data_IF_995323992175
#
_entry.id   IF_995323992175
#
_cell.length_a   1.000
_cell.length_b   1.000
_cell.length_c   1.000
_cell.angle_alpha   90.00
_cell.angle_beta   90.00
_cell.angle_gamma   90.00
#
_symmetry.space_group_name_H-M   'P 1'
#
loop_
_entity.id
_entity.type
_entity.pdbx_description
1 polymer ?
#
# COMPACT_ATOMS: atom_id res chain seq x y z
N UNK A 1 -4.83 -0.36 5.91
CA UNK A 1 -4.93 -1.51 6.65
C UNK A 1 -6.11 -2.78 5.89
N UNK A 2 -7.40 -1.89 6.29
CA UNK A 2 -8.66 -3.36 6.14
C UNK A 2 -8.67 -3.80 4.21
N UNK A 3 -8.10 -2.59 3.61
CA UNK A 3 -8.03 -3.06 1.66
C UNK A 3 -7.09 -4.19 1.66
N UNK A 4 -5.78 -3.94 2.61
CA UNK A 4 -4.75 -4.57 2.50
C UNK A 4 -5.05 -6.00 2.81
N UNK A 5 -5.96 -6.18 4.08
CA UNK A 5 -6.83 -7.83 4.54
C UNK A 5 -7.22 -8.06 3.40
N UNK A 6 -8.79 -7.42 2.94
CA UNK A 6 -9.50 -8.21 2.07
C UNK A 6 -9.08 -8.40 0.78
N UNK A 7 -7.81 -7.75 0.06
CA UNK A 7 -6.91 -7.96 -0.56
C UNK A 7 -6.26 -9.37 -0.76
N UNK A 8 -5.63 -9.93 0.26
CA UNK A 8 -5.34 -11.24 0.28
C UNK A 8 -6.04 -12.21 0.95
N UNK A 9 -7.65 -11.78 1.37
CA UNK A 9 -8.40 -12.67 1.29
C UNK A 9 -9.00 -13.35 0.18
N UNK A 10 -9.09 -12.02 -0.33
CA UNK A 10 -10.04 -12.62 -2.10
C UNK A 10 -8.84 -13.34 -3.14
N UNK A 11 -7.54 -13.72 -2.81
CA UNK A 11 -6.89 -14.69 -3.07
C UNK A 11 -6.80 -15.53 -2.71
N UNK A 12 -6.51 -15.54 -1.15
CA UNK A 12 -6.42 -16.81 -0.18
C UNK A 12 -7.27 -16.78 0.83
N UNK A 13 -8.46 -17.19 1.40
CA UNK A 13 -9.23 -17.38 1.98
C UNK A 13 -8.30 -17.83 3.40
N UNK A 14 -7.22 -18.16 3.56
CA UNK A 14 -6.38 -19.22 4.48
C UNK A 14 -5.60 -18.64 5.20
N UNK A 15 -5.11 -16.81 4.47
CA UNK A 15 -3.95 -16.04 4.78
C UNK A 15 -4.54 -15.41 6.21
N UNK A 16 -3.86 -15.63 7.51
CA UNK A 16 -3.69 -14.46 8.71
C UNK A 16 -3.30 -13.30 8.45
N UNK A 17 -3.80 -12.27 9.30
CA UNK A 17 -3.25 -10.57 9.05
C UNK A 17 -3.32 -10.48 10.79
N UNK A 18 -2.37 -10.42 10.84
CA UNK A 18 -1.46 -10.00 12.32
C UNK A 18 -1.34 -8.19 12.05
N UNK A 19 -2.36 -7.36 13.01
CA UNK A 19 -1.91 -5.72 12.86
C UNK A 19 -1.25 -5.42 14.33
N UNK A 20 -0.23 -4.37 14.54
CA UNK A 20 -0.21 -4.01 15.20
C UNK A 20 0.34 -1.93 14.78
N UNK A 21 -0.14 -1.59 15.77
CA UNK A 21 0.09 0.10 16.00
C UNK A 21 0.75 -0.03 16.77
N UNK A 22 2.41 1.01 16.10
CA UNK A 22 3.41 1.69 17.38
C UNK A 22 3.05 2.43 18.57
N UNK A 23 1.64 2.89 17.93
CA UNK A 23 1.66 4.02 18.77
C UNK A 23 1.93 5.65 18.90
N UNK A 24 2.78 5.73 17.16
CA UNK A 24 3.41 6.74 16.94
C UNK A 24 3.16 6.73 15.37
N UNK A 25 3.58 8.10 15.03
CA UNK A 25 3.28 8.42 13.11
C UNK A 25 4.98 7.71 12.74
N UNK A 26 5.74 8.26 13.76
CA UNK A 26 7.22 7.33 13.21
C UNK A 26 8.16 7.45 14.52
N UNK A 27 8.43 6.29 14.46
CA UNK A 27 9.31 5.50 15.70
C UNK A 27 10.14 3.94 14.33
N UNK A 28 11.29 4.31 14.33
CA UNK A 28 11.67 3.46 13.44
C UNK A 28 12.20 2.37 14.07
N UNK A 29 12.31 2.75 15.61
CA UNK A 29 13.11 1.75 16.50
C UNK A 29 11.90 0.56 16.93
N UNK A 30 10.37 1.23 17.12
CA UNK A 30 9.41 0.40 17.43
C UNK A 30 8.69 0.10 16.35
N UNK A 31 8.96 0.49 15.24
CA UNK A 31 8.49 -0.14 13.93
C UNK A 31 9.31 -1.40 13.58
N UNK A 32 10.22 -1.48 13.89
CA UNK A 32 11.49 -2.81 13.56
C UNK A 32 11.20 -3.69 14.34
N UNK A 33 10.73 -3.94 15.92
CA UNK A 33 10.83 -4.15 17.24
C UNK A 33 9.72 -4.94 16.84
N UNK A 34 8.31 -4.10 16.55
CA UNK A 34 7.00 -4.76 16.11
C UNK A 34 6.88 -5.67 14.91
N UNK A 35 7.73 -5.45 14.05
CA UNK A 35 7.72 -6.25 12.66
C UNK A 35 8.53 -7.53 12.91
N UNK A 36 9.79 -6.99 14.18
CA UNK A 36 10.19 -8.46 14.49
C UNK A 36 9.43 -9.50 14.78
N UNK A 37 8.65 -9.18 15.94
CA UNK A 37 7.76 -9.86 16.73
C UNK A 37 6.67 -10.55 15.82
N UNK A 38 6.09 -9.70 14.73
CA UNK A 38 5.14 -10.27 13.92
C UNK A 38 5.71 -11.50 12.95
N UNK A 39 7.04 -11.46 12.51
CA UNK A 39 7.99 -12.54 11.70
C UNK A 39 8.56 -13.57 12.60
N UNK A 40 8.36 -13.60 13.90
CA UNK A 40 8.74 -14.36 15.09
C UNK A 40 6.97 -15.66 15.21
N UNK A 41 6.13 -14.50 14.86
CA UNK A 41 5.06 -15.61 14.61
C UNK A 41 4.41 -15.57 13.28
N UNK A 42 5.49 -15.75 12.72
CA UNK A 42 5.44 -16.62 11.47
C UNK A 42 4.70 -15.43 10.20
N UNK A 43 4.60 -14.32 10.23
CA UNK A 43 4.62 -13.37 9.16
C UNK A 43 5.47 -13.35 8.02
N UNK A 44 5.35 -13.73 6.90
CA UNK A 44 6.13 -13.84 5.89
C UNK A 44 6.25 -12.47 4.75
N UNK A 45 5.02 -12.01 5.01
CA UNK A 45 5.09 -10.69 3.82
C UNK A 45 4.24 -9.45 4.89
N UNK A 46 5.07 -8.08 5.03
CA UNK A 46 4.54 -7.23 5.82
C UNK A 46 4.40 -5.91 4.65
N UNK A 47 3.31 -5.65 5.39
CA UNK A 47 2.56 -4.46 5.14
C UNK A 47 3.31 -3.07 5.66
N UNK A 48 4.43 -2.48 5.36
CA UNK A 48 5.38 -1.72 5.65
C UNK A 48 4.72 0.05 5.30
N UNK A 49 4.09 0.52 6.52
CA UNK A 49 3.69 1.93 6.57
C UNK A 49 4.66 3.15 6.50
N UNK A 50 6.16 2.73 7.01
CA UNK A 50 7.18 3.46 7.34
C UNK A 50 8.44 2.59 7.65
N UNK A 51 9.80 3.18 7.86
CA UNK A 51 10.99 3.13 8.05
C UNK A 51 11.28 1.61 9.21
N UNK A 52 11.68 1.63 9.41
CA UNK A 52 12.18 0.69 10.21
C UNK A 52 11.60 -0.98 9.95
N UNK A 53 10.44 -0.88 9.63
CA UNK A 53 10.11 -2.37 9.24
C UNK A 53 10.98 -3.23 8.15
N UNK A 54 11.35 -2.35 7.25
CA UNK A 54 12.23 -3.10 5.83
C UNK A 54 14.04 -3.45 6.58
N UNK A 55 14.22 -3.18 7.67
CA UNK A 55 15.35 -3.64 8.32
C UNK A 55 14.82 -4.85 8.93
N UNK A 56 14.26 -5.27 9.50
CA UNK A 56 13.42 -6.78 10.22
C UNK A 56 13.24 -7.38 8.98
N UNK A 57 12.31 -7.03 7.57
CA UNK A 57 12.19 -7.96 6.92
C UNK A 57 13.19 -8.25 6.20
N UNK A 58 14.79 -7.58 5.55
CA UNK A 58 15.60 -7.69 5.06
C UNK A 58 16.42 -8.80 5.86
N UNK A 59 16.54 -8.63 7.55
CA UNK A 59 17.16 -9.76 8.37
C UNK A 59 16.33 -10.68 8.22
N UNK A 60 15.09 -10.96 8.19
CA UNK A 60 14.41 -11.84 7.95
C UNK A 60 14.37 -12.80 6.86
N UNK A 61 14.65 -11.77 5.96
CA UNK A 61 14.58 -12.43 4.54
C UNK A 61 13.02 -12.62 3.78
N UNK A 62 11.98 -11.86 4.66
CA UNK A 62 10.81 -11.84 4.23
C UNK A 62 10.48 -10.88 3.29
N UNK A 63 9.39 -10.74 2.72
CA UNK A 63 8.99 -9.77 1.42
C UNK A 63 8.03 -8.75 2.32
N UNK A 64 8.31 -7.44 1.50
CA UNK A 64 7.30 -6.07 2.05
C UNK A 64 6.90 -5.43 1.16
N UNK A 65 5.86 -4.85 1.24
CA UNK A 65 5.02 -3.82 0.51
C UNK A 65 5.23 -2.81 1.27
N UNK A 66 5.78 -1.37 0.21
CA UNK A 66 5.88 0.03 1.07
C UNK A 66 4.41 1.09 1.04
N UNK A 67 4.42 2.15 1.43
CA UNK A 67 2.60 2.61 1.18
C UNK A 67 3.32 4.36 1.33
N UNK A 68 2.54 5.12 1.02
CA UNK A 68 2.77 6.27 0.27
C UNK A 68 3.64 6.80 -0.77
N UNK A 69 5.35 6.25 -0.88
CA UNK A 69 6.00 6.39 -2.19
C UNK A 69 6.47 5.13 -2.32
N UNK A 70 7.22 4.73 -3.57
CA UNK A 70 7.81 4.17 -3.83
C UNK A 70 8.92 3.84 -3.15
N UNK A 71 9.06 2.93 -2.39
CA UNK A 71 10.09 2.36 -0.80
C UNK A 71 11.17 0.83 -1.15
N UNK A 72 11.18 1.00 -2.78
CA UNK A 72 11.98 -0.53 -3.01
C UNK A 72 13.57 0.15 -3.04
N UNK A 73 13.86 1.12 -2.94
CA UNK A 73 15.54 2.01 -2.64
C UNK A 73 15.98 1.74 -1.75
N UNK A 74 15.24 1.38 -0.35
CA UNK A 74 15.43 1.49 1.26
C UNK A 74 15.69 -0.08 1.13
N UNK A 75 15.50 -1.00 -0.09
CA UNK A 75 15.47 -2.28 0.70
C UNK A 75 14.91 -3.09 -0.73
N UNK A 76 15.85 -3.57 -1.61
CA UNK A 76 15.29 -3.43 -3.26
C UNK A 76 15.41 -5.21 -2.94
N UNK A 77 15.79 -5.74 -1.99
CA UNK A 77 15.55 -7.55 -2.23
C UNK A 77 14.77 -7.96 -2.12
N UNK A 78 13.29 -6.79 -0.71
CA UNK A 78 12.43 -7.36 -0.22
C UNK A 78 11.51 -6.54 -0.53
N UNK A 79 11.18 -5.59 -0.36
CA UNK A 79 10.33 -4.10 -1.34
C UNK A 79 9.60 -4.83 -2.50
N UNK A 80 8.72 -5.67 -2.67
CA UNK A 80 8.04 -6.37 -4.09
C UNK A 80 7.78 -5.09 -4.54
N UNK A 81 6.59 -3.81 -4.10
CA UNK A 81 6.34 -2.59 -5.04
C UNK A 81 5.68 -2.36 -3.93
N UNK A 82 5.16 -0.59 -3.89
CA UNK A 82 4.51 -0.22 -3.01
C UNK A 82 3.30 0.82 -3.22
N UNK A 83 2.18 0.94 -2.66
CA UNK A 83 1.10 1.21 -2.80
C UNK A 83 1.78 2.75 -3.02
N UNK A 84 1.88 3.70 -4.11
CA UNK A 84 2.29 5.22 -4.31
C UNK A 84 0.66 6.19 -4.34
N UNK A 85 1.15 7.05 -3.45
CA UNK A 85 -0.28 8.45 -3.25
C UNK A 85 0.50 9.75 -4.30
N UNK A 86 0.10 9.65 -4.95
CA UNK A 86 -0.01 10.97 -6.12
C UNK A 86 -0.76 12.02 -5.88
N UNK A 87 -0.55 13.12 -5.15
CA UNK A 87 -0.90 13.69 -4.65
C UNK A 87 -1.30 15.07 -6.19
N UNK A 88 -0.94 15.28 -6.99
CA UNK A 88 -0.50 15.72 -8.73
C UNK A 88 -1.52 16.05 -8.25
N UNK A 89 -3.09 15.18 -9.19
CA UNK A 89 -4.28 15.73 -9.25
C UNK A 89 -4.76 16.50 -8.68
N UNK A 90 -4.74 15.98 -7.13
CA UNK A 90 -5.52 17.41 -5.74
C UNK A 90 -4.71 18.42 -6.07
N UNK A 91 -3.81 18.33 -6.21
CA UNK A 91 -2.73 20.28 -5.84
C UNK A 91 -2.88 20.82 -7.43
N UNK A 92 -2.80 19.97 -8.43
CA UNK A 92 -3.17 20.88 -9.93
C UNK A 92 -4.66 21.26 -9.53
N UNK A 93 -5.12 20.46 -9.52
CA UNK A 93 -6.78 20.75 -9.32
C UNK A 93 -6.94 22.20 -8.52
N UNK A 94 -6.63 22.01 -7.40
CA UNK A 94 -6.68 23.43 -6.09
C UNK A 94 -5.84 23.95 -6.61
N UNK A 95 -4.77 24.34 -7.18
CA UNK A 95 -4.54 25.33 -8.31
C UNK A 95 -4.88 26.11 -9.09
N UNK A 96 -5.75 25.36 -10.12
CA UNK A 96 -6.29 25.79 -11.06
C UNK A 96 -7.69 26.66 -10.95
N UNK A 97 -7.92 26.23 -9.34
CA UNK A 97 -9.52 26.37 -8.89
C UNK A 97 -9.43 28.07 -8.31
N UNK A 98 -7.86 28.05 -7.49
CA UNK A 98 -7.55 29.55 -6.98
C UNK A 98 -7.29 30.53 -8.48
N UNK A 99 -6.47 29.68 -9.20
CA UNK A 99 -5.89 30.96 -10.48
C UNK A 99 -7.42 31.59 -11.08
N UNK A 100 -8.47 30.61 -11.23
CA UNK A 100 -9.99 31.02 -11.83
C UNK A 100 -10.83 31.93 -10.96
N UNK A 101 -10.06 31.97 -9.67
CA UNK A 101 -10.84 32.92 -8.80
C UNK A 101 -12.39 31.81 -8.18
N UNK A 102 -12.53 30.23 -8.26
CA UNK A 102 -13.65 29.74 -8.07
C UNK A 102 -13.35 29.14 -7.16
N UNK A 103 -12.40 29.05 -6.30
CA UNK A 103 -11.74 28.08 -4.91
C UNK A 103 -13.36 28.15 -4.21
N UNK A 104 -13.46 26.65 -3.77
CA UNK A 104 -14.67 26.65 -2.75
C UNK A 104 -13.84 25.19 -2.07
N UNK A 105 -14.27 25.14 -0.51
CA UNK A 105 -14.49 23.80 0.24
C UNK A 105 -15.20 22.79 -0.21
N UNK A 106 -14.11 21.89 -0.94
CA UNK A 106 -15.60 20.59 -1.48
C UNK A 106 -14.38 19.28 -0.76
N UNK A 107 -14.92 18.02 -1.05
CA UNK A 107 -14.31 16.78 -1.27
C UNK A 107 -13.89 16.29 -1.96
N UNK A 108 -12.31 16.41 -2.00
CA UNK A 108 -11.28 16.42 -3.17
C UNK A 108 -11.04 14.38 -3.19
N UNK A 109 -11.95 13.76 -1.99
CA UNK A 109 -11.18 12.35 -2.40
C UNK A 109 -10.83 11.46 -3.20
N UNK A 110 -12.05 11.81 -4.54
CA UNK A 110 -12.12 11.35 -5.86
C UNK A 110 -10.64 11.35 -6.67
N UNK A 111 -10.25 12.56 -6.11
CA UNK A 111 -9.21 12.70 -7.31
C UNK A 111 -7.74 12.31 -6.44
N UNK A 112 -7.94 12.00 -5.06
CA UNK A 112 -6.85 10.97 -4.33
C UNK A 112 -7.07 9.17 -5.15
N UNK A 113 -7.66 8.86 -5.94
CA UNK A 113 -8.19 7.62 -6.28
C UNK A 113 -7.61 7.07 -7.70
N UNK A 114 -7.31 6.03 -7.83
CA UNK A 114 -6.59 5.52 -8.74
C UNK A 114 -6.64 5.70 -10.48
N UNK A 115 -8.52 5.82 -9.84
CA UNK A 115 -8.90 6.33 -11.70
C UNK A 115 -8.38 7.71 -12.11
N UNK A 116 -8.30 8.87 -10.91
CA UNK A 116 -8.13 10.37 -10.76
C UNK A 116 -6.54 10.15 -11.33
N UNK A 117 -5.60 9.06 -10.95
CA UNK A 117 -4.23 9.18 -11.22
C UNK A 117 -3.63 9.28 -9.55
N UNK A 118 -4.73 9.59 -8.70
CA UNK A 118 -4.23 9.86 -7.31
C UNK A 118 -3.71 8.72 -6.50
N UNK A 119 -3.85 7.84 -6.74
CA UNK A 119 -2.79 6.42 -6.36
C UNK A 119 -2.70 5.54 -7.24
N UNK A 120 -1.61 4.81 -7.29
CA UNK A 120 -0.65 3.64 -8.19
C UNK A 120 -0.14 3.07 -7.40
N UNK A 121 0.18 1.59 -7.85
CA UNK A 121 1.38 0.46 -7.56
C UNK A 121 2.56 1.24 -8.28
N UNK A 122 3.42 1.22 -7.68
CA UNK A 122 5.19 1.40 -8.22
C UNK A 122 5.40 0.25 -8.60
N UNK A 123 6.19 0.02 -9.72
CA UNK A 123 7.05 -0.82 -10.34
C UNK A 123 7.59 -1.75 -9.55
N UNK A 124 7.81 -3.30 -10.28
CA UNK A 124 8.23 -4.37 -9.31
C UNK A 124 9.63 -3.66 -9.15
N UNK A 125 10.71 -3.53 -9.77
CA UNK A 125 11.67 -3.64 -9.60
C UNK A 125 12.36 -5.09 -10.10
N UNK A 126 13.41 -4.94 -9.11
CA UNK A 126 13.91 -6.57 -9.23
C UNK A 126 13.25 -7.51 -9.12
N UNK A 127 12.14 -7.48 -8.79
CA UNK A 127 10.44 -8.64 -8.82
C UNK A 127 10.21 -8.73 -10.37
N UNK A 128 10.30 -7.81 -11.04
CA UNK A 128 9.73 -7.88 -12.44
C UNK A 128 9.88 -9.51 -13.24
N UNK A 129 11.18 -9.54 -12.90
CA UNK A 129 11.47 -10.84 -13.72
C UNK A 129 11.08 -12.22 -12.73
N UNK A 130 10.98 -11.83 -11.30
CA UNK A 130 10.68 -13.35 -10.34
C UNK A 130 9.15 -13.00 -10.52
N UNK A 131 8.25 -12.16 -10.63
CA UNK A 131 6.87 -12.41 -10.64
C UNK A 131 6.16 -13.36 -11.51
N UNK A 132 5.31 -14.43 -11.62
CA UNK A 132 4.75 -15.36 -12.80
C UNK A 132 4.10 -14.11 -13.55
N UNK A 133 3.98 -14.64 -14.72
CA UNK A 133 3.01 -14.02 -15.95
C UNK A 133 2.21 -13.62 -15.45
N UNK A 134 0.81 -14.65 -15.22
CA UNK A 134 -0.40 -14.43 -14.78
C UNK A 134 -0.58 -14.13 -13.54
N UNK A 135 0.24 -13.63 -12.55
CA UNK A 135 0.51 -12.83 -11.34
C UNK A 135 -0.26 -11.62 -12.18
N UNK A 136 0.89 -10.97 -13.18
CA UNK A 136 1.18 -9.79 -13.14
C UNK A 136 -0.23 -9.46 -14.41
N UNK A 137 -0.77 -10.53 -15.01
CA UNK A 137 -1.49 -10.13 -16.29
C UNK A 137 -2.96 -9.52 -15.08
N UNK A 138 -2.89 -10.54 -13.95
CA UNK A 138 -4.37 -10.50 -12.80
C UNK A 138 -4.42 -8.79 -12.32
N UNK A 139 -3.27 -8.60 -11.91
CA UNK A 139 -2.97 -7.21 -10.87
C UNK A 139 -3.18 -5.73 -12.28
N UNK A 140 -2.78 -5.97 -13.41
CA UNK A 140 -2.97 -5.33 -14.20
C UNK A 140 -4.88 -5.28 -15.23
N UNK A 141 -5.47 -5.93 -14.90
CA UNK A 141 -6.62 -6.34 -15.33
C UNK A 141 -7.52 -6.02 -14.38
N UNK A 142 -7.10 -6.25 -13.05
CA UNK A 142 -7.67 -5.64 -12.17
C UNK A 142 -7.84 -4.04 -11.26
N UNK A 143 -6.43 -3.58 -11.87
CA UNK A 143 -6.01 -2.15 -11.85
C UNK A 143 -7.16 -1.43 -13.04
N UNK A 144 -6.94 -1.97 -14.26
CA UNK A 144 -7.64 -1.32 -15.27
C UNK A 144 -9.43 -0.86 -14.99
N UNK A 145 -9.54 -2.40 -13.88
CA UNK A 145 -11.19 -2.50 -13.86
C UNK A 145 -11.35 -1.19 -12.59
N UNK A 146 -10.34 -1.07 -11.58
CA UNK A 146 -10.60 -0.27 -10.66
C UNK A 146 -10.64 1.37 -11.62
N UNK A 147 -9.53 1.28 -12.28
CA UNK A 147 -9.43 3.06 -13.20
C UNK A 147 -10.59 3.29 -14.07
N UNK A 148 -11.31 2.25 -14.94
CA UNK A 148 -12.60 2.10 -15.32
C UNK A 148 -14.14 1.71 -14.76
N UNK A 149 -13.54 2.38 -13.12
CA UNK A 149 -14.76 2.07 -12.15
C UNK A 149 -15.81 0.82 -12.48
N UNK A 150 -15.13 -0.46 -12.72
CA UNK A 150 -15.94 -1.53 -13.22
C UNK A 150 -15.91 -2.61 -12.07
N UNK A 151 -14.64 -2.09 -10.96
CA UNK A 151 -14.62 -2.51 -10.18
C UNK A 151 -14.21 -1.23 -8.78
N UNK A 152 -15.30 -1.32 -7.39
CA UNK A 152 -14.98 -0.61 -6.81
C UNK A 152 -14.01 -1.37 -5.78
N UNK A 153 -13.27 -0.54 -5.01
CA UNK A 153 -12.23 -1.24 -4.02
C UNK A 153 -13.14 -0.49 -2.85
N UNK A 154 -13.66 -1.60 -1.57
CA UNK A 154 -14.61 -1.46 -0.49
C UNK A 154 -13.64 -1.06 0.23
N UNK A 155 -14.47 0.66 0.50
CA UNK A 155 -14.11 1.56 2.03
C UNK A 155 -14.50 0.63 3.03
N UNK A 156 -13.78 0.35 3.95
CA UNK A 156 -13.60 -0.13 5.65
C UNK A 156 -12.74 0.89 6.40
N UNK A 157 -13.46 1.59 6.95
CA UNK A 157 -13.10 2.49 8.60
C UNK A 157 -12.98 2.13 9.70
N UNK A 158 -13.77 0.82 10.02
CA UNK A 158 -13.81 0.33 11.09
C UNK A 158 -12.56 -0.08 11.63
N UNK A 159 -11.72 -0.03 12.80
CA UNK A 159 -10.33 -0.57 13.53
C UNK A 159 -10.13 -2.03 12.75
N UNK A 160 -9.24 -2.30 11.98
CA UNK A 160 -8.47 -3.24 11.73
C UNK A 160 -8.23 -4.47 13.06
N UNK A 161 -8.91 -5.50 12.50
CA UNK A 161 -8.88 -6.83 13.69
C UNK A 161 -7.80 -7.44 13.41
N UNK A 162 -7.18 -7.87 14.39
CA UNK A 162 -6.16 -9.38 13.80
C UNK A 162 -6.91 -10.68 13.92
N UNK A 163 -6.60 -11.49 12.74
CA UNK A 163 -7.11 -12.85 12.87
C UNK A 163 -6.17 -13.87 13.95
N UNK A 164 -5.69 -13.11 14.66
CA UNK A 164 -4.97 -13.61 16.41
C UNK A 164 -4.68 -12.99 17.16
#
# INVERSE_FOLDING_TARGET
VNAFKAGALSVNPKVRVKVSFIGSWFDPAKAKEATVAMIENKADYIFAERFGVFEAAKEAKVFAFGNMTDQNSLAPDVVVTSCVWDMYPLIKNSIQMIQAGTWKAQDLKNLSMMAAGGSRLAPYHSFESKLPADLKAKIEDLTQKIKAGTFTVPVNEAQPVSDL
#
